data_IF_155219424019
#
_entry.id   IF_155219424019
#
_cell.length_a   1.000
_cell.length_b   1.000
_cell.length_c   1.000
_cell.angle_alpha   90.00
_cell.angle_beta   90.00
_cell.angle_gamma   90.00
#
_symmetry.space_group_name_H-M   'P 1'
#
loop_
_entity.id
_entity.type
_entity.pdbx_description
1 polymer ?
#
# COMPACT_ATOMS: atom_id res chain seq x y z
N UNK A 1 -3.07 8.71 20.38
CA UNK A 1 -1.47 9.95 20.38
C UNK A 1 -0.63 8.31 19.93
N UNK A 2 -0.25 9.32 18.24
CA UNK A 2 0.75 8.31 17.69
C UNK A 2 2.00 8.62 18.03
N UNK A 3 2.57 7.50 18.63
CA UNK A 3 4.08 7.53 19.16
C UNK A 3 5.23 7.63 17.92
N UNK A 4 6.32 8.29 17.73
CA UNK A 4 7.44 8.19 17.21
C UNK A 4 7.73 6.47 16.15
N UNK A 5 7.01 6.47 14.85
CA UNK A 5 8.05 5.78 14.56
C UNK A 5 8.12 5.40 13.01
N UNK A 6 8.51 4.65 12.16
CA UNK A 6 8.50 4.40 10.91
C UNK A 6 7.96 2.97 10.50
N UNK A 7 6.96 3.19 9.62
CA UNK A 7 6.17 2.09 9.16
C UNK A 7 6.14 1.83 7.29
N UNK A 8 5.22 0.41 7.26
CA UNK A 8 4.98 0.35 5.94
C UNK A 8 5.71 0.79 4.75
N UNK A 9 6.98 0.36 4.64
CA UNK A 9 8.09 0.19 3.76
C UNK A 9 7.17 -0.04 2.60
N UNK A 10 7.84 0.47 1.51
CA UNK A 10 7.63 0.11 0.26
C UNK A 10 8.41 -0.02 -0.57
N UNK A 11 9.36 -1.05 -1.09
CA UNK A 11 11.05 -1.24 -1.28
C UNK A 11 10.75 -1.67 -3.06
N UNK A 12 11.38 -1.35 -3.68
CA UNK A 12 12.35 -1.18 -4.92
C UNK A 12 13.63 -1.63 -4.71
N UNK A 13 13.73 -2.40 -5.98
CA UNK A 13 14.99 -2.73 -6.34
C UNK A 13 15.30 -2.06 -8.04
N UNK A 14 16.37 -1.30 -8.16
CA UNK A 14 16.46 -0.23 -8.89
C UNK A 14 17.92 -0.99 -9.40
N UNK A 15 17.85 -2.16 -10.53
CA UNK A 15 19.03 -2.74 -10.71
C UNK A 15 19.98 -2.22 -11.83
N UNK A 16 19.19 -1.07 -12.52
CA UNK A 16 20.70 -0.12 -13.44
C UNK A 16 21.64 0.86 -12.03
N UNK A 17 20.96 0.59 -11.28
CA UNK A 17 22.25 1.62 -10.48
C UNK A 17 22.27 0.76 -8.99
N UNK A 18 22.06 -0.83 -8.98
CA UNK A 18 22.48 -1.46 -7.73
C UNK A 18 22.49 -0.84 -6.89
N UNK A 19 21.03 -0.53 -6.27
CA UNK A 19 20.44 0.39 -5.17
C UNK A 19 19.07 -0.59 -4.75
N UNK A 20 18.47 -0.42 -3.69
CA UNK A 20 17.40 -0.53 -2.83
C UNK A 20 16.72 0.95 -2.88
N UNK A 21 15.62 0.83 -3.30
CA UNK A 21 15.19 2.15 -2.88
C UNK A 21 13.87 2.12 -1.96
N UNK A 22 13.72 2.59 -0.49
CA UNK A 22 12.85 2.35 0.49
C UNK A 22 11.82 3.43 0.67
N UNK A 23 10.82 3.50 0.14
CA UNK A 23 9.47 4.55 0.77
C UNK A 23 9.04 4.40 1.79
N UNK A 24 9.20 5.01 3.09
CA UNK A 24 8.44 4.72 4.18
C UNK A 24 7.75 5.71 4.71
N UNK A 25 7.21 5.70 5.22
CA UNK A 25 6.49 7.02 6.71
C UNK A 25 6.43 6.97 8.05
N UNK A 26 6.29 8.10 8.44
CA UNK A 26 6.95 8.34 9.94
C UNK A 26 6.33 9.48 10.14
N UNK A 27 6.69 9.75 12.03
CA UNK A 27 5.81 10.73 12.27
C UNK A 27 6.40 11.82 11.86
N UNK A 28 6.27 13.26 11.39
CA UNK A 28 6.87 14.86 10.83
C UNK A 28 6.39 15.56 11.92
N UNK A 29 5.21 15.14 12.58
CA UNK A 29 5.16 16.51 13.38
C UNK A 29 3.40 16.03 14.29
N UNK A 30 3.36 16.14 15.45
CA UNK A 30 2.24 15.76 15.86
C UNK A 30 0.49 15.36 14.92
N UNK A 31 0.45 14.38 14.86
CA UNK A 31 -0.88 14.53 14.39
C UNK A 31 -0.36 14.40 12.40
N UNK A 32 0.90 14.66 11.93
CA UNK A 32 1.25 14.64 10.70
C UNK A 32 2.05 13.15 10.28
N UNK A 33 1.79 11.95 9.65
CA UNK A 33 2.75 11.37 9.12
C UNK A 33 3.20 12.01 7.80
N UNK A 34 4.14 11.64 7.42
CA UNK A 34 4.68 11.90 6.05
C UNK A 34 5.73 10.95 5.39
N UNK A 35 6.02 10.41 4.62
CA UNK A 35 6.35 9.59 3.39
C UNK A 35 7.99 10.02 2.82
N UNK A 36 9.36 9.32 3.19
CA UNK A 36 10.43 9.66 2.77
C UNK A 36 11.07 8.58 2.04
N UNK A 37 12.36 8.63 1.57
CA UNK A 37 12.95 7.49 0.65
C UNK A 37 14.28 6.87 1.55
N UNK A 38 14.94 5.82 1.64
CA UNK A 38 15.73 5.71 2.45
C UNK A 38 16.61 4.59 1.33
N UNK A 39 17.65 5.07 0.66
CA UNK A 39 18.20 3.65 0.01
C UNK A 39 19.62 2.93 0.37
N UNK A 40 19.42 1.96 -0.16
CA UNK A 40 20.78 0.55 0.58
C UNK A 40 21.40 0.02 -0.83
N UNK A 41 22.73 -0.68 -0.15
CA UNK A 41 22.89 -1.26 -1.53
C UNK A 41 23.39 -3.08 -0.69
N UNK A 42 23.04 -3.48 -0.02
CA UNK A 42 23.02 -4.19 0.40
C UNK A 42 21.20 -4.67 1.44
N UNK A 43 20.57 -4.22 1.07
CA UNK A 43 19.21 -4.37 1.80
C UNK A 43 19.43 -4.59 3.78
N UNK A 44 19.92 -4.04 4.32
CA UNK A 44 20.34 -3.95 5.99
C UNK A 44 20.31 -2.67 5.74
N UNK A 45 21.66 -1.83 5.46
CA UNK A 45 21.98 -0.50 6.17
C UNK A 45 21.41 0.41 5.09
N UNK A 46 20.51 0.84 5.56
CA UNK A 46 19.58 2.01 5.07
C UNK A 46 19.98 3.60 5.14
N UNK A 47 20.39 4.66 4.32
CA UNK A 47 20.74 5.60 4.43
C UNK A 47 19.24 6.24 4.12
N UNK A 48 18.76 7.39 5.17
CA UNK A 48 17.86 8.12 4.90
C UNK A 48 17.80 9.28 4.40
N UNK A 49 17.09 10.05 3.38
CA UNK A 49 17.09 11.58 2.57
C UNK A 49 16.15 12.28 3.62
N UNK A 50 16.21 13.36 3.40
CA UNK A 50 15.54 14.58 4.13
C UNK A 50 14.39 15.06 3.50
N UNK A 51 14.17 14.74 2.65
CA UNK A 51 12.68 15.38 1.45
C UNK A 51 11.90 14.52 1.69
N UNK A 52 10.87 15.25 2.28
CA UNK A 52 9.36 14.33 2.14
C UNK A 52 8.39 14.09 0.08
N UNK A 53 8.45 13.07 0.37
CA UNK A 53 7.70 12.78 -0.90
C UNK A 53 6.26 12.59 -0.99
N UNK A 54 5.36 12.34 -0.17
CA UNK A 54 4.38 12.69 -0.06
C UNK A 54 3.69 12.06 1.34
N UNK A 55 2.29 11.49 1.16
CA UNK A 55 1.51 11.28 2.60
C UNK A 55 1.72 9.57 2.55
N UNK A 56 1.50 9.13 3.82
CA UNK A 56 1.59 8.17 4.57
C UNK A 56 1.37 6.72 3.83
N UNK A 57 1.32 5.32 3.81
CA UNK A 57 1.10 4.39 3.25
C UNK A 57 1.52 4.90 1.41
N UNK A 58 2.46 5.35 1.19
CA UNK A 58 3.03 5.52 -0.21
C UNK A 58 3.35 4.15 -1.00
N UNK A 59 3.07 3.82 -2.43
CA UNK A 59 3.27 2.76 -3.17
C UNK A 59 3.84 2.98 -4.01
N UNK A 60 4.50 2.59 -4.63
CA UNK A 60 5.27 3.62 -5.87
C UNK A 60 5.33 2.28 -7.33
N UNK A 61 5.05 2.96 -8.12
CA UNK A 61 4.64 1.67 -9.69
C UNK A 61 5.12 2.09 -10.87
N UNK A 62 5.28 1.36 -11.51
CA UNK A 62 6.10 1.82 -13.30
C UNK A 62 4.98 1.45 -14.39
N UNK A 63 4.82 2.28 -14.73
CA UNK A 63 3.66 1.94 -16.29
C UNK A 63 4.69 2.48 -17.77
N UNK A 64 4.65 1.88 -18.81
CA UNK A 64 5.54 1.94 -20.21
C UNK A 64 6.40 3.55 -19.65
N UNK A 65 7.31 2.94 -18.99
CA UNK A 65 8.76 3.57 -18.83
C UNK A 65 8.52 5.43 -18.05
N UNK A 66 6.79 5.28 -17.26
CA UNK A 66 6.77 6.17 -16.55
C UNK A 66 6.33 5.41 -14.79
N UNK A 67 6.96 6.55 -14.35
CA UNK A 67 7.43 6.13 -12.29
C UNK A 67 5.97 6.74 -11.95
N UNK A 68 4.80 6.01 -11.53
CA UNK A 68 3.83 6.79 -10.71
C UNK A 68 3.81 6.30 -9.32
N UNK A 69 3.28 6.66 -8.08
CA UNK A 69 2.87 6.23 -7.45
C UNK A 69 1.23 6.59 -6.76
N UNK A 70 0.75 6.30 -5.45
CA UNK A 70 -0.34 6.16 -4.79
C UNK A 70 -0.01 6.36 -3.44
N UNK A 71 -0.71 7.41 -2.57
CA UNK A 71 -0.14 7.25 -1.17
C UNK A 71 -1.79 7.03 -0.04
N UNK A 72 -1.96 6.94 0.66
CA UNK A 72 -3.50 7.34 1.21
C UNK A 72 -3.72 8.59 1.69
N UNK A 73 -5.23 8.99 1.43
CA UNK A 73 -6.62 8.05 1.16
C UNK A 73 -6.71 7.64 -0.55
N UNK A 74 -5.64 7.39 -1.02
CA UNK A 74 -6.12 7.56 -2.96
C UNK A 74 -5.30 8.77 -3.47
N UNK A 75 -4.61 9.29 -3.58
CA UNK A 75 -3.65 10.16 -3.45
C UNK A 75 -2.56 9.57 -5.28
N UNK A 76 -2.83 9.66 -6.08
CA UNK A 76 -2.10 9.59 -7.19
C UNK A 76 -0.73 10.69 -7.32
N UNK A 77 0.23 10.23 -7.74
CA UNK A 77 1.91 11.28 -8.31
C UNK A 77 2.29 10.40 -9.50
N UNK A 78 2.62 11.47 -10.12
CA UNK A 78 3.77 11.09 -11.50
C UNK A 78 5.13 11.44 -10.78
N UNK A 79 6.19 10.74 -11.38
CA UNK A 79 7.74 11.67 -10.64
C UNK A 79 7.93 11.87 -11.79
N UNK A 80 8.34 13.43 -11.55
CA UNK A 80 8.97 14.36 -12.58
C UNK A 80 10.25 14.35 -12.31
N UNK A 81 11.37 13.68 -11.94
CA UNK A 81 12.75 13.67 -11.93
C UNK A 81 13.27 12.28 -10.59
N UNK A 82 14.18 12.88 -10.36
CA UNK A 82 14.79 12.07 -9.21
C UNK A 82 13.71 11.08 -8.30
N UNK A 83 14.02 10.03 -7.21
CA UNK A 83 13.30 9.05 -6.65
C UNK A 83 12.50 9.75 -5.60
N UNK A 84 12.99 10.95 -5.21
CA UNK A 84 12.22 12.20 -4.44
C UNK A 84 11.37 12.75 -4.81
N UNK A 85 11.45 13.26 -6.19
CA UNK A 85 10.40 14.27 -7.05
C UNK A 85 8.93 13.62 -7.65
N UNK A 86 8.13 14.11 -6.93
CA UNK A 86 6.28 13.29 -7.03
C UNK A 86 5.64 14.67 -7.21
N UNK A 87 4.68 14.83 -8.27
CA UNK A 87 3.98 15.93 -8.16
C UNK A 87 2.16 15.15 -8.10
N UNK A 88 1.68 15.36 -7.63
CA UNK A 88 0.37 15.36 -7.40
C UNK A 88 -0.52 15.47 -8.87
N UNK A 89 -1.60 14.23 -8.90
CA UNK A 89 -1.95 14.15 -10.00
C UNK A 89 -3.47 14.81 -9.96
N UNK A 90 -4.30 13.46 -9.06
CA UNK A 90 -5.44 14.01 -8.28
C UNK A 90 -5.51 13.11 -7.12
N UNK A 91 -7.12 12.98 -6.17
CA UNK A 91 -7.06 11.61 -5.83
C UNK A 91 -8.30 10.49 -6.10
N UNK A 92 -8.36 9.68 -5.86
CA UNK A 92 -8.94 8.71 -6.69
C UNK A 92 -10.23 8.03 -5.67
N UNK A 93 -9.54 7.75 -4.11
CA UNK A 93 -10.40 7.27 -3.00
C UNK A 93 -10.64 8.02 -1.93
N UNK A 94 -11.79 7.92 -0.90
CA UNK A 94 -12.67 8.32 -0.34
C UNK A 94 -11.71 8.24 1.09
N UNK A 95 -12.10 8.98 2.32
CA UNK A 95 -11.16 9.19 3.46
C UNK A 95 -11.65 7.96 3.61
N UNK A 96 -12.00 6.59 3.43
CA UNK A 96 -11.66 5.41 4.33
C UNK A 96 -10.70 4.76 3.97
N UNK A 97 -10.60 4.86 2.46
CA UNK A 97 -9.40 3.94 2.20
C UNK A 97 -7.81 4.61 2.70
N UNK A 98 -7.21 2.99 3.67
CA UNK A 98 -6.32 3.06 4.14
C UNK A 98 -5.16 2.44 3.24
N UNK A 99 -4.37 1.34 3.94
CA UNK A 99 -3.19 0.18 3.08
C UNK A 99 -3.66 0.07 1.98
N UNK A 100 -2.23 -0.23 1.24
CA UNK A 100 -2.79 -0.59 -0.47
C UNK A 100 -1.39 -1.30 -1.07
N UNK A 101 -1.39 -1.83 -1.70
CA UNK A 101 -0.89 -2.65 -2.57
C UNK A 101 -1.05 -2.57 -3.84
N UNK A 102 -0.47 -2.45 -5.19
CA UNK A 102 -0.16 -1.69 -6.57
C UNK A 102 0.28 -3.11 -7.35
N UNK A 103 -0.37 -3.32 -7.92
CA UNK A 103 0.08 -4.24 -9.30
C UNK A 103 -0.33 -3.58 -10.62
N UNK A 104 0.45 -4.04 -11.47
CA UNK A 104 0.37 -3.67 -12.70
C UNK A 104 0.50 -4.95 -13.98
N UNK A 105 -0.50 -5.07 -13.84
CA UNK A 105 -1.26 -6.46 -14.84
C UNK A 105 -1.76 -6.07 -16.10
N UNK A 106 -0.49 -5.96 -17.25
CA UNK A 106 -0.87 -5.70 -18.53
C UNK A 106 -0.87 -3.85 -18.64
N UNK A 107 -2.07 -3.43 -18.93
CA UNK A 107 -2.64 -1.85 -19.06
C UNK A 107 -3.38 -1.77 -17.88
N UNK A 108 -3.66 -2.45 -16.89
CA UNK A 108 -4.39 -2.44 -16.04
C UNK A 108 -3.80 -2.15 -14.59
N UNK A 109 -3.86 -1.27 -14.02
CA UNK A 109 -3.43 -0.88 -12.69
C UNK A 109 -4.66 -1.86 -11.52
N UNK A 110 -4.12 -2.69 -10.67
CA UNK A 110 -5.03 -3.68 -9.66
C UNK A 110 -4.35 -2.64 -8.30
N UNK A 111 -5.36 -2.38 -7.94
CA UNK A 111 -5.30 -1.76 -6.50
C UNK A 111 -6.16 -2.74 -5.11
N UNK A 112 -5.14 -3.48 -4.51
CA UNK A 112 -5.48 -3.73 -2.97
C UNK A 112 -5.68 -2.81 -1.96
N UNK A 113 -6.66 -2.72 -1.59
CA UNK A 113 -6.82 -2.08 -0.70
C UNK A 113 -7.78 -2.19 0.73
N UNK A 114 -8.07 -1.50 2.17
CA UNK A 114 -8.79 -1.58 2.87
C UNK A 114 -9.33 -0.54 3.55
N UNK A 115 -10.61 -0.28 3.57
CA UNK A 115 -11.30 0.92 4.46
C UNK A 115 -11.56 0.52 5.95
N UNK A 116 -11.05 1.70 6.47
CA UNK A 116 -11.70 2.30 8.09
C UNK A 116 -12.96 2.01 7.77
N UNK A 117 -13.55 1.73 8.95
CA UNK A 117 -14.68 1.43 9.46
C UNK A 117 -15.57 0.20 8.77
N UNK A 118 -15.21 -0.29 7.88
CA UNK A 118 -15.53 -1.80 7.38
C UNK A 118 -15.57 -2.94 8.28
N UNK A 119 -17.14 -3.58 8.44
CA UNK A 119 -17.18 -4.52 9.42
C UNK A 119 -17.69 -6.47 8.82
N UNK A 120 -16.56 -6.72 8.59
CA UNK A 120 -15.43 -7.06 8.64
C UNK A 120 -14.29 -5.82 7.97
N UNK A 121 -13.48 -5.79 8.25
CA UNK A 121 -12.16 -4.69 7.66
C UNK A 121 -11.72 -6.09 6.55
N UNK A 122 -11.59 -6.05 5.39
CA UNK A 122 -11.83 -6.60 4.22
C UNK A 122 -10.43 -6.06 3.42
N UNK A 123 -10.02 -7.08 2.70
CA UNK A 123 -8.93 -6.56 1.34
C UNK A 123 -10.67 -6.13 0.20
N UNK A 124 -10.35 -5.11 -0.44
CA UNK A 124 -11.15 -4.80 -2.07
C UNK A 124 -9.87 -4.99 -2.80
N UNK A 125 -10.41 -5.17 -3.91
CA UNK A 125 -9.83 -4.76 -5.30
C UNK A 125 -10.71 -3.63 -6.00
N UNK A 126 -10.12 -2.57 -6.50
CA UNK A 126 -10.47 -1.54 -7.52
C UNK A 126 -9.36 -2.23 -8.60
N UNK A 127 -9.95 -1.39 -9.54
CA UNK A 127 -8.94 -1.59 -10.84
C UNK A 127 -8.99 -0.45 -11.95
N UNK A 128 -7.53 0.21 -12.19
CA UNK A 128 -7.88 1.51 -13.27
C UNK A 128 -7.07 1.14 -14.77
N UNK A 129 -8.03 1.87 -15.61
CA UNK A 129 -7.44 1.71 -16.93
C UNK A 129 -6.19 2.67 -17.57
N UNK A 130 -5.12 2.31 -17.28
CA UNK A 130 -3.73 2.63 -17.42
C UNK A 130 -3.22 3.46 -18.69
N UNK A 131 -4.24 2.67 -20.11
CA UNK A 131 -4.47 3.42 -21.45
C UNK A 131 -4.43 4.94 -21.20
N UNK A 132 -5.41 5.57 -20.50
CA UNK A 132 -6.40 6.78 -20.05
C UNK A 132 -4.79 7.99 -19.74
N UNK A 133 -5.14 8.87 -20.06
CA UNK A 133 -4.40 10.06 -19.45
C UNK A 133 -3.87 9.88 -17.89
N UNK A 134 -3.61 10.01 -17.41
CA UNK A 134 -3.40 10.09 -15.90
C UNK A 134 -4.51 10.68 -14.95
N UNK A 135 -4.62 11.86 -15.75
CA UNK A 135 -5.69 13.13 -14.69
C UNK A 135 -7.44 12.33 -15.14
N UNK A 136 -7.48 11.45 -16.11
CA UNK A 136 -8.37 10.64 -16.49
C UNK A 136 -8.56 9.53 -16.27
N UNK A 137 -7.79 9.02 -15.38
CA UNK A 137 -7.73 7.88 -14.39
C UNK A 137 -8.93 7.91 -13.77
N UNK A 138 -9.53 6.81 -13.16
CA UNK A 138 -10.43 6.71 -12.21
C UNK A 138 -10.50 5.01 -11.66
N UNK A 139 -10.87 5.08 -10.15
CA UNK A 139 -10.66 3.40 -9.86
C UNK A 139 -12.34 2.64 -10.14
N UNK A 140 -12.41 1.24 -10.86
CA UNK A 140 -13.96 0.99 -10.46
C UNK A 140 -14.46 0.97 -9.11
N UNK A 141 -15.75 0.68 -9.35
CA UNK A 141 -16.44 0.26 -7.87
C UNK A 141 -15.86 -1.13 -7.16
N UNK A 142 -15.09 -0.98 -6.09
CA UNK A 142 -14.50 -2.10 -5.89
C UNK A 142 -15.22 -3.70 -5.50
N UNK A 143 -15.22 -4.69 -5.96
CA UNK A 143 -14.72 -5.91 -5.01
C UNK A 143 -14.19 -6.59 -4.20
N UNK A 144 -14.73 -7.14 -3.51
CA UNK A 144 -13.70 -8.03 -2.09
C UNK A 144 -13.31 -9.54 -2.71
N UNK A 145 -11.74 -9.40 -2.22
CA UNK A 145 -10.94 -10.56 -2.73
C UNK A 145 -10.86 -11.76 -1.57
N UNK A 146 -10.39 -10.63 0.04
CA UNK A 146 -10.25 -11.54 0.84
C UNK A 146 -10.76 -10.91 1.93
N UNK A 147 -11.21 -11.75 2.93
CA UNK A 147 -11.91 -11.67 4.50
C UNK A 147 -11.20 -12.49 5.00
N UNK A 148 -11.31 -12.14 6.74
CA UNK A 148 -10.96 -13.49 7.71
C UNK A 148 -11.74 -14.59 7.64
N UNK A 149 -11.43 -15.47 7.40
CA UNK A 149 -12.27 -16.70 8.11
C UNK A 149 -11.82 -17.53 8.55
N UNK A 150 -10.03 -18.02 8.54
CA UNK A 150 -9.50 -18.53 9.69
C UNK A 150 -9.26 -18.33 10.63
N UNK A 151 -9.27 -19.19 12.24
CA UNK A 151 -9.17 -19.10 13.66
C UNK A 151 -7.70 -17.74 13.78
N UNK A 152 -7.06 -18.32 12.99
CA UNK A 152 -5.62 -17.08 13.13
C UNK A 152 -5.79 -16.03 12.09
N UNK A 153 -6.99 -15.65 11.59
CA UNK A 153 -7.11 -14.42 10.68
C UNK A 153 -7.77 -14.12 11.62
N UNK A 154 -8.73 -14.74 12.93
CA UNK A 154 -9.70 -13.70 13.49
C UNK A 154 -10.80 -14.15 13.22
N UNK A 155 -11.06 -14.88 12.29
CA UNK A 155 -12.49 -15.69 11.38
C UNK A 155 -13.81 -15.80 12.18
N UNK A 156 -13.09 -16.33 13.62
CA UNK A 156 -14.01 -16.67 14.53
C UNK A 156 -14.58 -15.38 15.50
N UNK A 157 -13.58 -14.32 15.40
CA UNK A 157 -14.42 -13.43 16.27
C UNK A 157 -14.94 -12.51 15.83
N UNK A 158 -15.59 -11.39 17.03
CA UNK A 158 -16.97 -10.79 16.93
C UNK A 158 -16.55 -10.08 16.01
N UNK A 159 -17.56 -9.69 15.02
CA UNK A 159 -17.79 -8.22 14.16
C UNK A 159 -18.04 -7.02 14.41
N UNK A 160 -17.03 -6.70 14.32
CA UNK A 160 -16.82 -4.84 14.50
C UNK A 160 -15.99 -4.06 13.49
N UNK A 161 -16.48 -3.08 13.51
CA UNK A 161 -15.83 -1.92 12.80
C UNK A 161 -14.74 -1.74 12.77
N UNK A 162 -13.93 -1.21 11.98
CA UNK A 162 -12.34 -1.21 12.26
C UNK A 162 -12.05 0.67 12.79
N UNK A 163 -11.71 1.32 13.21
CA UNK A 163 -11.06 2.21 13.44
C UNK A 163 -9.67 2.94 12.69
N UNK A 164 -9.63 4.37 12.97
CA UNK A 164 -8.58 4.86 12.76
C UNK A 164 -7.54 5.14 13.81
N UNK A 165 -6.76 3.85 14.35
CA UNK A 165 -6.41 4.09 15.32
C UNK A 165 -5.51 2.60 15.21
N UNK A 166 -4.02 2.98 16.12
CA UNK A 166 -3.35 1.29 16.40
C UNK A 166 -3.96 0.75 17.34
N UNK A 167 -4.06 -0.85 16.54
CA UNK A 167 -4.97 -2.04 17.14
C UNK A 167 -3.82 -2.93 17.73
N UNK A 168 -4.03 -3.10 19.19
CA UNK A 168 -3.30 -3.96 19.79
C UNK A 168 -3.69 -5.18 20.83
N UNK A 169 -5.27 -5.62 20.18
CA UNK A 169 -6.04 -6.83 20.50
C UNK A 169 -6.28 -7.73 19.31
N UNK A 170 -6.23 -8.72 19.46
CA UNK A 170 -7.41 -9.69 18.08
C UNK A 170 -8.28 -9.10 17.81
N UNK A 171 -8.59 -8.93 16.26
CA UNK A 171 -9.95 -8.63 16.07
C UNK A 171 -10.08 -9.81 14.76
N UNK A 172 -11.64 -9.84 14.13
CA UNK A 172 -12.29 -10.16 13.17
C UNK A 172 -11.97 -9.19 11.60
N UNK A 173 -10.52 -8.56 11.57
CA UNK A 173 -9.88 -7.82 10.46
C UNK A 173 -8.64 -8.04 9.91
N UNK A 174 -8.73 -7.99 8.45
CA UNK A 174 -7.57 -7.98 7.63
C UNK A 174 -7.62 -6.84 7.16
N UNK A 175 -5.70 -6.70 6.48
CA UNK A 175 -5.62 -5.35 5.88
C UNK A 175 -3.97 -5.81 5.67
N UNK A 176 -3.28 -4.36 5.22
CA UNK A 176 -2.36 -4.15 4.87
C UNK A 176 -1.50 -5.00 4.35
N UNK A 177 -2.66 -4.77 2.96
CA UNK A 177 -2.21 -5.56 1.60
C UNK A 177 -0.88 -5.88 1.00
N UNK A 178 0.16 -6.54 0.82
CA UNK A 178 1.32 -6.78 -0.49
C UNK A 178 1.26 -7.54 -1.28
N UNK A 179 1.98 -7.26 -2.43
CA UNK A 179 1.77 -8.24 -3.54
C UNK A 179 2.98 -8.55 -4.16
N UNK A 180 3.18 -9.63 -4.71
CA UNK A 180 4.43 -9.81 -4.88
C UNK A 180 4.88 -11.39 -6.40
N UNK A 181 5.65 -10.90 -6.97
CA UNK A 181 5.80 -12.52 -7.88
C UNK A 181 7.36 -12.78 -7.79
N UNK A 182 7.10 -14.17 -7.59
CA UNK A 182 8.05 -15.12 -7.34
C UNK A 182 8.06 -16.52 -8.41
N UNK A 183 8.84 -16.55 -9.08
CA UNK A 183 9.11 -17.76 -10.26
C UNK A 183 7.62 -17.82 -11.14
N UNK A 184 7.54 -16.65 -11.53
CA UNK A 184 5.60 -16.79 -12.28
C UNK A 184 4.41 -17.15 -11.59
N UNK A 185 4.59 -16.99 -10.02
CA UNK A 185 3.71 -17.07 -9.08
C UNK A 185 3.37 -15.63 -8.46
N UNK A 186 1.84 -14.88 -8.55
CA UNK A 186 1.95 -13.80 -7.74
C UNK A 186 1.17 -14.67 -6.49
N UNK A 187 1.73 -13.58 -5.35
CA UNK A 187 1.46 -13.44 -4.15
C UNK A 187 0.40 -12.34 -3.69
N UNK A 188 -0.26 -12.39 -2.63
CA UNK A 188 -0.78 -11.62 -1.62
C UNK A 188 -0.68 -11.34 -0.05
N UNK A 189 0.31 -10.97 0.25
CA UNK A 189 0.36 -10.96 1.76
C UNK A 189 -0.42 -9.77 2.55
N UNK A 190 -0.94 -10.20 3.61
CA UNK A 190 -1.79 -9.50 4.17
C UNK A 190 -1.42 -9.50 6.20
N UNK A 191 -1.62 -8.26 6.42
CA UNK A 191 -2.28 -8.39 8.03
C UNK A 191 -3.07 -8.87 8.66
N UNK A 192 -3.38 -9.97 9.58
CA UNK A 192 -4.38 -10.50 10.17
C UNK A 192 -4.44 -10.04 11.92
N UNK A 193 -5.94 -10.46 12.10
CA UNK A 193 -6.15 -10.27 13.43
C UNK A 193 -5.73 -9.12 14.58
N UNK A 194 -5.72 -7.85 13.40
CA UNK A 194 -5.27 -6.90 13.84
C UNK A 194 -4.03 -6.62 14.18
N UNK A 195 -3.51 -6.90 12.89
CA UNK A 195 -1.62 -6.67 12.70
C UNK A 195 -1.09 -7.41 13.65
N UNK A 196 -1.57 -9.05 14.20
CA UNK A 196 -1.17 -9.74 15.61
C UNK A 196 -0.18 -10.97 14.53
N UNK A 197 0.14 -10.54 13.28
CA UNK A 197 0.46 -11.33 12.11
C UNK A 197 0.47 -11.33 10.57
N UNK A 198 1.37 -11.67 9.89
CA UNK A 198 1.05 -11.68 8.28
C UNK A 198 0.97 -13.04 7.65
N UNK A 199 -0.03 -13.11 7.13
CA UNK A 199 -0.30 -14.39 6.11
C UNK A 199 -0.07 -14.39 4.64
N UNK A 200 -0.22 -14.87 3.99
CA UNK A 200 0.19 -15.47 2.41
C UNK A 200 -0.87 -16.11 1.86
N UNK A 201 -1.32 -15.95 0.08
CA UNK A 201 -2.38 -16.47 -0.45
C UNK A 201 -1.41 -15.93 -1.76
N UNK A 202 -1.88 -17.03 -2.35
CA UNK A 202 -1.63 -17.63 -3.99
C UNK A 202 -2.95 -16.36 -4.61
N UNK A 203 -2.62 -15.81 -5.38
CA UNK A 203 -2.62 -14.72 -6.53
C UNK A 203 -3.26 -14.94 -7.65
N UNK A 204 -4.62 -15.88 -8.41
CA UNK A 204 -4.63 -15.62 -9.20
C UNK A 204 -5.89 -14.73 -10.11
N UNK A 205 -4.80 -14.19 -11.42
CA UNK A 205 -5.50 -12.84 -12.15
C UNK A 205 -6.32 -13.92 -13.62
N UNK A 206 -7.77 -13.59 -13.12
CA UNK A 206 -7.89 -14.39 -14.77
C UNK A 206 -8.37 -13.30 -15.96
#
# INVERSE_FOLDING_TARGET
MTIPHIASPDVHVDEARQEIIMYYHGLEKFGLQQTRVATSTDGILFSSRDKIVGWPYFRAFSYKGKDYAMSMPGIFYERKGGIEEFEIIHRLFDDKMRHAALLVHFDTLLIFYSNVGDNPESILLSTINLKKNPDEWNATEPVEVLRPEKEWEGGNLPLQPSSRSAINIPVNQVRDPAVFEENGKLYLLYSVRGENGIAIADLLIN
#
